data_IF_708203892664
#
_entry.id   IF_708203892664
#
_cell.length_a   1.000
_cell.length_b   1.000
_cell.length_c   1.000
_cell.angle_alpha   90.00
_cell.angle_beta   90.00
_cell.angle_gamma   90.00
#
_symmetry.space_group_name_H-M   'P 1'
#
loop_
_entity.id
_entity.type
_entity.pdbx_description
1 polymer ?
#
# COMPACT_ATOMS: atom_id res chain seq x y z
N UNK A 1 34.62 23.12 -18.24
CA UNK A 1 32.97 23.28 -18.02
C UNK A 1 32.37 21.95 -18.16
N UNK A 2 32.54 21.06 -16.88
CA UNK A 2 32.37 19.70 -17.03
C UNK A 2 31.09 19.56 -16.07
N UNK A 3 30.21 18.30 -16.64
CA UNK A 3 28.82 17.75 -16.37
C UNK A 3 29.52 16.46 -15.73
N UNK A 4 28.69 15.89 -14.32
CA UNK A 4 29.57 14.85 -13.97
C UNK A 4 28.29 13.70 -14.74
N UNK A 5 29.21 12.59 -14.81
CA UNK A 5 28.61 11.36 -15.80
C UNK A 5 27.38 11.14 -14.62
N UNK A 6 25.92 10.38 -15.20
CA UNK A 6 24.76 9.70 -14.67
C UNK A 6 25.39 8.48 -14.62
N UNK A 7 26.04 7.63 -12.93
CA UNK A 7 26.02 6.60 -12.57
C UNK A 7 24.71 5.97 -13.14
N UNK A 8 24.39 4.74 -13.72
CA UNK A 8 23.53 3.43 -13.87
C UNK A 8 23.58 2.81 -12.70
N UNK A 9 22.45 2.95 -11.62
CA UNK A 9 21.81 1.57 -10.83
C UNK A 9 21.60 0.61 -11.13
N UNK A 10 22.36 -0.12 -12.00
CA UNK A 10 21.86 -1.89 -12.25
C UNK A 10 21.52 -2.36 -11.12
N UNK A 11 20.56 -2.87 -10.89
CA UNK A 11 20.20 -4.20 -10.88
C UNK A 11 21.46 -5.05 -9.42
N UNK A 12 20.89 -5.10 -8.11
CA UNK A 12 21.05 -5.98 -7.24
C UNK A 12 19.86 -6.61 -6.55
N UNK A 13 19.31 -7.47 -8.10
CA UNK A 13 17.82 -8.74 -7.44
C UNK A 13 18.86 -8.98 -6.21
N UNK A 14 18.35 -9.58 -5.05
CA UNK A 14 18.90 -10.36 -4.18
C UNK A 14 17.99 -11.70 -4.48
N UNK A 15 18.58 -12.60 -5.21
CA UNK A 15 18.42 -14.13 -5.35
C UNK A 15 17.63 -14.76 -4.61
N UNK A 16 17.74 -14.34 -3.03
CA UNK A 16 16.99 -15.00 -2.38
C UNK A 16 15.53 -14.73 -2.19
N UNK A 17 15.19 -13.46 -2.77
CA UNK A 17 13.52 -13.65 -2.29
C UNK A 17 12.83 -14.05 -3.24
N UNK A 18 13.40 -14.25 -4.61
CA UNK A 18 12.83 -15.03 -6.08
C UNK A 18 13.15 -16.39 -5.60
N UNK A 19 13.93 -16.95 -4.92
CA UNK A 19 13.82 -18.12 -4.41
C UNK A 19 12.25 -18.35 -3.65
N UNK A 20 12.57 -17.46 -2.42
CA UNK A 20 11.40 -17.70 -1.56
C UNK A 20 10.21 -18.31 -2.07
N UNK A 21 9.59 -17.01 -2.89
CA UNK A 21 8.30 -16.84 -3.60
C UNK A 21 8.32 -18.18 -4.67
N UNK A 22 9.42 -18.33 -5.32
CA UNK A 22 9.47 -20.29 -5.93
C UNK A 22 8.67 -21.35 -5.39
N UNK A 23 9.45 -21.21 -4.01
CA UNK A 23 9.08 -22.26 -2.74
C UNK A 23 8.14 -22.01 -2.36
N UNK A 24 7.71 -20.75 -2.23
CA UNK A 24 6.08 -20.50 -1.59
C UNK A 24 5.02 -21.20 -2.60
N UNK A 25 5.33 -21.33 -3.87
CA UNK A 25 4.42 -20.81 -5.34
C UNK A 25 4.24 -23.08 -5.21
N UNK A 26 5.44 -23.59 -4.95
CA UNK A 26 5.62 -25.28 -4.82
C UNK A 26 4.97 -25.91 -4.17
N UNK A 27 4.87 -25.44 -3.06
CA UNK A 27 4.20 -25.85 -1.39
C UNK A 27 3.09 -25.34 -1.88
N UNK A 28 2.40 -24.58 -2.51
CA UNK A 28 0.80 -24.19 -2.56
C UNK A 28 0.26 -24.96 -3.62
N UNK A 29 0.92 -25.38 -4.73
CA UNK A 29 0.52 -26.20 -5.72
C UNK A 29 0.83 -27.89 -4.94
N UNK A 30 1.41 -28.46 -4.57
CA UNK A 30 1.50 -29.32 -3.83
C UNK A 30 0.53 -29.77 -2.84
N UNK A 31 -0.05 -28.59 -2.19
CA UNK A 31 -1.08 -28.64 -1.24
C UNK A 31 -2.51 -28.66 -2.13
N UNK A 32 -2.46 -28.25 -2.67
CA UNK A 32 -3.40 -28.40 -4.04
C UNK A 32 -4.13 -29.78 -4.66
N UNK A 33 -2.52 -30.85 -4.98
CA UNK A 33 -2.56 -31.93 -5.40
C UNK A 33 -3.05 -32.48 -4.43
N UNK A 34 -2.54 -32.58 -3.42
CA UNK A 34 -3.15 -33.50 -2.16
C UNK A 34 -4.66 -33.54 -1.31
N UNK A 35 -4.61 -32.07 -1.50
CA UNK A 35 -6.41 -31.61 -1.33
C UNK A 35 -7.21 -32.47 -1.73
N UNK A 36 -6.45 -32.17 -3.72
CA UNK A 36 -7.86 -32.87 -4.30
C UNK A 36 -7.32 -34.60 -4.87
N UNK A 37 -6.81 -35.21 -3.79
CA UNK A 37 -6.56 -36.54 -3.73
C UNK A 37 -7.40 -36.49 -2.47
N UNK A 38 -7.18 -35.70 -1.39
CA UNK A 38 -8.11 -36.55 -0.50
C UNK A 38 -9.75 -35.94 -0.61
N UNK A 39 -9.91 -35.40 -1.67
CA UNK A 39 -11.55 -34.92 -2.17
C UNK A 39 -11.65 -35.81 -3.25
N UNK A 40 -11.02 -37.04 -3.31
CA UNK A 40 -11.46 -38.14 -4.37
C UNK A 40 -11.65 -37.59 -5.57
N UNK A 41 -10.87 -36.28 -5.92
CA UNK A 41 -10.96 -36.02 -7.13
C UNK A 41 -10.01 -36.05 -8.26
N UNK A 42 -9.02 -36.88 -7.29
CA UNK A 42 -7.78 -37.15 -8.11
C UNK A 42 -7.10 -38.55 -7.79
N UNK A 43 -6.90 -39.32 -8.64
CA UNK A 43 -6.54 -40.64 -8.06
C UNK A 43 -4.65 -40.51 -8.12
N UNK A 44 -4.24 -40.96 -7.00
CA UNK A 44 -3.17 -41.24 -6.31
C UNK A 44 -1.94 -41.97 -7.30
N UNK A 45 -2.50 -43.06 -7.97
CA UNK A 45 -2.25 -44.22 -8.37
C UNK A 45 -2.31 -43.69 -10.76
N UNK A 46 -2.72 -42.50 -10.70
CA UNK A 46 -2.57 -42.20 -12.06
C UNK A 46 -1.27 -41.35 -12.20
N UNK A 47 -0.56 -41.90 -13.12
CA UNK A 47 0.61 -41.86 -13.70
C UNK A 47 1.25 -40.28 -13.43
N UNK A 48 0.35 -39.38 -13.97
CA UNK A 48 0.18 -38.11 -13.83
C UNK A 48 0.36 -37.29 -12.74
N UNK A 49 -0.14 -38.01 -11.94
CA UNK A 49 -0.28 -37.25 -10.79
C UNK A 49 0.52 -37.53 -9.63
N UNK A 50 1.51 -38.84 -9.71
CA UNK A 50 2.37 -39.76 -9.25
C UNK A 50 3.68 -39.11 -9.70
N UNK A 51 3.79 -38.79 -11.39
CA UNK A 51 4.89 -38.06 -11.42
C UNK A 51 5.18 -36.33 -11.05
N UNK A 52 3.40 -35.71 -11.22
CA UNK A 52 4.00 -34.70 -10.24
C UNK A 52 4.06 -34.37 -8.97
N UNK A 53 3.46 -35.03 -8.18
CA UNK A 53 4.40 -35.15 -7.09
C UNK A 53 5.82 -35.31 -6.25
N UNK A 54 6.13 -36.42 -7.62
CA UNK A 54 7.76 -36.61 -7.44
C UNK A 54 8.87 -35.71 -7.74
N UNK A 55 7.66 -35.05 -9.06
CA UNK A 55 8.35 -33.71 -9.58
C UNK A 55 8.92 -32.53 -8.62
N UNK A 56 7.41 -32.64 -7.89
CA UNK A 56 7.16 -31.19 -6.84
C UNK A 56 8.37 -31.60 -5.69
N UNK A 57 8.17 -33.26 -5.16
CA UNK A 57 8.85 -33.40 -3.73
C UNK A 57 10.27 -33.33 -4.49
N UNK A 58 10.74 -33.38 -5.05
CA UNK A 58 12.25 -33.64 -5.90
C UNK A 58 12.75 -32.34 -5.88
N UNK A 59 11.45 -31.08 -6.62
CA UNK A 59 12.38 -29.37 -6.71
C UNK A 59 12.20 -28.96 -4.91
N UNK A 60 11.13 -29.28 -4.30
CA UNK A 60 11.27 -28.85 -3.27
C UNK A 60 12.26 -29.42 -2.37
N UNK A 61 12.67 -30.21 -2.43
CA UNK A 61 14.17 -30.76 -1.81
C UNK A 61 15.58 -30.71 -2.50
N UNK A 62 15.25 -30.03 -3.72
CA UNK A 62 16.50 -29.41 -4.19
C UNK A 62 16.38 -27.61 -3.83
N UNK A 63 15.64 -27.09 -3.79
CA UNK A 63 15.75 -26.21 -3.02
C UNK A 63 15.91 -25.90 -1.96
N UNK A 64 15.24 -26.97 -1.47
CA UNK A 64 15.89 -27.09 0.60
C UNK A 64 17.33 -27.37 0.47
N UNK A 65 17.61 -27.85 -0.48
CA UNK A 65 19.42 -28.27 0.09
C UNK A 65 20.21 -27.24 -0.63
N UNK A 66 19.86 -25.96 -1.75
CA UNK A 66 20.23 -24.88 -1.79
C UNK A 66 20.05 -24.12 -0.81
N UNK A 67 19.35 -24.30 -0.19
CA UNK A 67 18.74 -23.35 1.25
C UNK A 67 19.86 -23.53 2.03
N UNK A 68 19.99 -25.18 2.27
CA UNK A 68 20.94 -25.86 3.11
C UNK A 68 22.22 -25.30 3.12
N UNK A 69 22.79 -25.31 1.63
CA UNK A 69 24.09 -24.63 1.38
C UNK A 69 24.63 -23.03 1.71
N UNK A 70 22.99 -22.66 1.56
CA UNK A 70 23.54 -21.17 2.44
C UNK A 70 23.67 -21.04 3.74
N UNK A 71 23.61 -21.98 4.43
CA UNK A 71 22.92 -22.20 6.07
C UNK A 71 24.50 -22.45 6.72
N UNK A 72 25.91 -21.70 6.38
CA UNK A 72 26.71 -22.25 7.29
C UNK A 72 26.80 -21.05 8.32
N UNK A 73 26.68 -20.97 9.47
CA UNK A 73 27.35 -20.72 10.90
C UNK A 73 27.89 -19.38 10.26
N UNK A 74 27.57 -17.92 10.11
CA UNK A 74 27.93 -16.46 10.77
C UNK A 74 26.70 -15.63 10.48
N UNK A 75 25.67 -15.57 10.47
CA UNK A 75 24.58 -14.44 9.82
C UNK A 75 23.88 -14.39 10.79
N UNK A 76 23.37 -14.73 12.17
CA UNK A 76 22.02 -14.54 13.13
C UNK A 76 22.38 -13.45 14.10
N UNK A 77 24.00 -13.29 14.44
CA UNK A 77 24.16 -11.93 14.96
C UNK A 77 23.60 -10.52 14.28
N UNK A 78 24.84 -10.49 13.62
CA UNK A 78 24.77 -9.18 12.47
C UNK A 78 23.35 -8.72 11.99
N UNK A 79 22.43 -9.46 11.26
CA UNK A 79 21.29 -9.66 11.34
C UNK A 79 20.25 -8.72 12.06
N UNK A 80 19.97 -9.43 13.43
CA UNK A 80 19.16 -8.98 14.51
C UNK A 80 20.04 -7.43 14.90
N UNK A 81 21.64 -7.51 14.87
CA UNK A 81 22.13 -6.54 15.39
C UNK A 81 21.83 -5.28 14.60
N UNK A 82 21.34 -4.87 13.06
CA UNK A 82 21.33 -4.18 12.47
C UNK A 82 20.09 -3.83 12.64
N UNK A 83 18.90 -4.92 12.69
CA UNK A 83 17.56 -4.51 13.24
C UNK A 83 17.53 -3.92 13.87
N UNK A 84 18.24 -3.89 15.41
CA UNK A 84 18.23 -3.03 16.63
C UNK A 84 18.99 -1.66 16.30
N UNK A 85 19.95 -1.81 15.56
CA UNK A 85 20.97 -0.35 15.72
C UNK A 85 19.59 0.32 14.29
N UNK A 86 18.86 0.03 13.67
CA UNK A 86 17.97 0.16 12.90
C UNK A 86 16.26 1.16 13.31
N UNK A 87 16.05 0.31 14.66
CA UNK A 87 15.28 0.38 15.53
C UNK A 87 15.82 1.66 16.43
N UNK A 88 16.72 1.89 16.82
CA UNK A 88 17.16 2.90 18.10
C UNK A 88 17.35 4.19 16.97
N UNK A 89 17.93 3.93 15.57
CA UNK A 89 17.55 5.10 14.86
C UNK A 89 16.52 5.55 14.28
N UNK A 90 15.60 4.98 14.34
CA UNK A 90 13.81 5.56 13.93
C UNK A 90 13.50 5.54 15.11
N UNK A 91 13.83 5.56 16.03
CA UNK A 91 13.15 5.93 17.66
C UNK A 91 13.74 7.63 17.42
N UNK A 92 15.38 7.47 17.61
CA UNK A 92 15.75 8.98 17.54
C UNK A 92 15.15 10.15 16.48
N UNK A 93 15.59 9.33 15.52
CA UNK A 93 14.66 10.05 14.20
C UNK A 93 13.48 10.33 13.83
N UNK A 94 12.75 9.89 14.68
CA UNK A 94 11.60 10.62 15.28
C UNK A 94 11.10 11.40 16.10
N UNK A 95 12.51 11.48 16.76
CA UNK A 95 12.67 13.15 18.08
C UNK A 95 13.27 13.93 17.02
N UNK A 96 13.84 13.82 16.34
CA UNK A 96 15.34 14.49 15.22
C UNK A 96 14.40 14.85 14.34
N UNK A 97 13.20 15.04 13.72
CA UNK A 97 12.37 15.33 12.87
C UNK A 97 12.62 15.13 11.48
N UNK A 98 13.83 13.72 11.63
CA UNK A 98 14.25 13.36 9.95
C UNK A 98 13.11 12.47 9.12
N UNK A 99 11.93 12.49 9.81
CA UNK A 99 10.63 12.00 9.05
C UNK A 99 9.95 13.08 8.74
N UNK A 100 9.72 13.21 7.12
CA UNK A 100 8.52 13.97 6.86
C UNK A 100 7.61 13.32 5.70
N UNK A 101 6.37 13.80 5.19
CA UNK A 101 5.05 13.29 4.40
C UNK A 101 5.32 14.13 3.52
N UNK A 102 5.54 13.38 2.48
CA UNK A 102 4.80 13.62 0.87
C UNK A 102 3.01 12.89 0.64
N UNK A 103 3.22 13.92 -0.27
CA UNK A 103 1.46 13.56 -0.64
C UNK A 103 1.49 13.40 -1.88
N UNK A 104 0.94 12.19 -2.54
CA UNK A 104 0.32 12.00 -3.84
C UNK A 104 -0.90 12.33 -3.72
N UNK A 105 -0.95 13.45 -4.90
CA UNK A 105 -2.65 13.65 -5.19
C UNK A 105 -3.23 12.68 -5.57
N UNK A 106 -4.48 12.47 -5.57
CA UNK A 106 -5.59 11.75 -6.17
C UNK A 106 -6.99 12.30 -6.72
N UNK A 107 -7.05 11.40 -7.98
CA UNK A 107 -7.72 12.49 -8.75
C UNK A 107 -8.92 11.86 -9.23
N UNK A 108 -10.26 12.55 -9.49
CA UNK A 108 -11.18 11.97 -10.14
C UNK A 108 -11.25 12.20 -11.40
N UNK A 109 -11.41 11.52 -12.77
CA UNK A 109 -11.21 11.81 -14.23
C UNK A 109 -11.85 10.98 -15.12
N UNK A 110 -13.39 10.48 -14.69
CA UNK A 110 -14.41 9.76 -15.78
C UNK A 110 -14.80 10.87 -16.65
N UNK A 111 -14.37 12.03 -16.59
CA UNK A 111 -15.18 13.25 -17.71
C UNK A 111 -13.84 12.81 -19.11
N UNK A 112 -14.76 12.88 -20.45
CA UNK A 112 -14.35 13.08 -21.85
C UNK A 112 -13.32 14.48 -21.46
N UNK A 113 -13.57 15.47 -20.56
CA UNK A 113 -13.21 16.76 -20.38
C UNK A 113 -12.09 16.57 -19.27
N UNK A 114 -11.89 15.52 -19.02
CA UNK A 114 -10.39 15.99 -17.89
C UNK A 114 -9.34 16.95 -18.41
N UNK A 115 -9.17 17.49 -17.34
CA UNK A 115 -7.62 18.71 -17.49
C UNK A 115 -7.21 18.86 -15.90
N UNK A 116 -6.16 18.81 -16.19
CA UNK A 116 -5.06 18.31 -15.10
C UNK A 116 -5.33 19.82 -14.10
N UNK A 117 -5.91 20.93 -14.37
CA UNK A 117 -6.02 22.42 -14.06
C UNK A 117 -7.07 22.41 -13.46
N UNK A 118 -7.88 21.35 -13.32
CA UNK A 118 -9.06 21.75 -12.56
C UNK A 118 -9.29 20.93 -11.26
N UNK A 119 -9.09 21.95 -10.08
CA UNK A 119 -8.73 21.42 -8.81
C UNK A 119 -10.53 20.35 -8.66
N UNK A 120 -11.31 21.00 -9.02
CA UNK A 120 -12.79 20.03 -9.21
C UNK A 120 -12.50 18.45 -9.01
N UNK A 121 -11.40 18.25 -9.67
CA UNK A 121 -10.66 16.87 -10.14
C UNK A 121 -9.82 16.84 -9.24
N UNK A 122 -9.60 16.88 -8.18
CA UNK A 122 -8.52 16.39 -7.00
C UNK A 122 -9.49 16.10 -5.75
N UNK A 123 -9.63 15.03 -5.59
CA UNK A 123 -10.03 13.75 -4.33
C UNK A 123 -9.66 14.18 -2.90
N UNK A 124 -8.08 14.69 -2.61
CA UNK A 124 -7.74 14.16 -1.89
C UNK A 124 -5.98 13.81 -2.18
N UNK A 125 -5.46 13.08 -1.02
CA UNK A 125 -4.05 12.83 -0.78
C UNK A 125 -3.83 11.63 -0.49
N UNK A 126 -3.21 10.59 -0.57
CA UNK A 126 -1.91 9.79 0.22
C UNK A 126 -1.06 10.39 0.52
N UNK A 127 -0.54 10.13 1.72
CA UNK A 127 0.43 10.57 2.71
C UNK A 127 1.72 9.59 2.74
N UNK A 128 2.31 9.68 2.25
CA UNK A 128 3.81 8.80 2.18
C UNK A 128 4.61 8.86 3.10
N UNK A 129 5.08 8.29 3.84
CA UNK A 129 6.36 8.35 5.15
C UNK A 129 7.43 8.44 4.43
N UNK A 130 8.61 9.73 4.37
CA UNK A 130 9.86 9.79 3.82
C UNK A 130 10.61 9.84 5.22
N UNK A 131 12.03 8.96 5.03
CA UNK A 131 12.99 9.66 6.33
C UNK A 131 14.39 9.76 5.16
N UNK A 132 14.84 10.99 6.02
CA UNK A 132 15.84 11.27 5.17
C UNK A 132 17.26 11.49 6.11
N UNK A 133 17.60 10.34 6.60
CA UNK A 133 18.52 10.36 7.25
C UNK A 133 19.96 11.48 7.10
N UNK A 134 20.56 11.78 8.07
CA UNK A 134 21.55 13.06 8.04
C UNK A 134 22.98 12.12 7.69
N UNK A 135 23.60 10.68 7.71
CA UNK A 135 24.32 10.47 7.18
C UNK A 135 23.96 9.90 6.16
N UNK A 136 22.83 9.19 5.54
CA UNK A 136 22.75 7.57 4.25
C UNK A 136 21.78 8.58 3.49
N UNK A 137 20.76 9.31 3.40
CA UNK A 137 20.50 10.23 2.66
C UNK A 137 18.86 9.86 2.67
N UNK A 138 18.45 9.83 1.55
CA UNK A 138 16.89 9.10 1.30
C UNK A 138 16.83 7.28 1.65
N UNK A 139 16.10 7.08 3.00
CA UNK A 139 15.87 5.85 3.08
C UNK A 139 14.44 5.53 3.00
N UNK A 140 14.44 4.33 2.10
CA UNK A 140 12.87 4.10 1.36
C UNK A 140 12.13 3.36 2.34
N UNK A 141 10.67 3.45 2.40
CA UNK A 141 9.75 3.05 3.43
C UNK A 141 10.08 1.12 3.52
N UNK A 142 10.13 0.79 2.32
CA UNK A 142 10.49 -1.03 2.83
C UNK A 142 11.77 -1.44 3.20
N UNK A 143 12.84 -0.60 3.22
CA UNK A 143 13.81 -0.91 4.42
C UNK A 143 13.27 -0.57 5.86
N UNK A 144 12.62 0.07 6.13
CA UNK A 144 12.19 0.38 7.56
C UNK A 144 11.10 0.39 8.10
N UNK A 145 9.96 0.50 7.44
CA UNK A 145 8.76 -0.12 7.50
C UNK A 145 8.73 -1.47 8.28
N UNK A 146 9.23 -2.50 8.11
CA UNK A 146 9.44 -4.03 8.53
C UNK A 146 10.26 -3.97 9.74
N UNK A 147 11.34 -2.93 9.75
CA UNK A 147 11.94 -2.99 11.22
C UNK A 147 11.24 -2.11 12.41
N UNK A 148 10.51 -1.10 12.09
CA UNK A 148 9.44 -0.56 12.63
C UNK A 148 8.33 -1.71 13.52
N UNK A 149 7.52 -2.68 12.36
CA UNK A 149 6.47 -3.76 12.74
C UNK A 149 7.59 -4.31 13.68
N UNK A 150 8.66 -5.01 13.49
CA UNK A 150 9.67 -6.31 14.36
C UNK A 150 9.55 -5.38 16.07
N UNK A 151 9.76 -3.93 15.58
CA UNK A 151 10.24 -3.18 17.16
C UNK A 151 8.96 -2.87 17.84
N UNK A 152 8.12 -3.03 17.10
CA UNK A 152 6.52 -2.15 17.65
C UNK A 152 6.57 -0.75 17.47
N UNK A 153 7.64 -0.12 17.32
CA UNK A 153 8.07 1.56 16.61
C UNK A 153 6.97 1.97 15.24
N UNK A 154 5.96 0.85 14.93
CA UNK A 154 5.18 1.18 13.87
C UNK A 154 3.26 1.91 14.22
N UNK A 155 3.57 2.08 15.85
CA UNK A 155 2.47 2.29 16.40
C UNK A 155 2.88 3.74 16.85
N UNK A 156 4.05 4.08 17.45
CA UNK A 156 4.40 5.31 17.25
C UNK A 156 4.60 6.35 16.19
N UNK A 157 5.21 5.75 14.72
CA UNK A 157 4.94 5.94 13.72
C UNK A 157 4.21 6.60 13.20
N UNK A 158 3.29 5.44 13.00
CA UNK A 158 1.78 5.93 12.52
C UNK A 158 0.67 6.58 13.59
N UNK A 159 0.69 6.97 14.58
CA UNK A 159 0.62 8.03 15.23
C UNK A 159 0.92 9.24 14.98
N UNK A 160 2.44 9.26 14.53
CA UNK A 160 3.04 10.53 14.36
C UNK A 160 2.61 10.73 12.94
N UNK A 161 2.30 9.54 11.83
CA UNK A 161 1.73 10.15 10.38
C UNK A 161 0.34 10.37 10.71
N UNK A 162 0.02 10.07 11.16
CA UNK A 162 -1.65 10.14 11.13
C UNK A 162 -2.12 11.73 11.72
N UNK A 163 -1.11 12.02 12.94
CA UNK A 163 -1.28 13.57 13.27
C UNK A 163 -0.68 14.48 12.77
N UNK A 164 0.23 14.30 11.82
CA UNK A 164 0.67 15.71 10.87
C UNK A 164 0.30 15.66 9.80
N UNK A 165 -0.50 14.53 8.92
CA UNK A 165 -0.92 14.53 8.00
C UNK A 165 -3.03 14.71 8.55
N UNK A 166 -3.57 14.83 9.34
CA UNK A 166 -4.62 15.41 9.66
C UNK A 166 -4.03 16.51 9.75
N UNK A 167 -3.21 17.38 10.67
CA UNK A 167 -3.38 18.92 10.98
C UNK A 167 -2.87 19.28 9.85
N UNK A 168 -1.90 18.80 8.55
CA UNK A 168 -1.40 19.79 7.45
C UNK A 168 -2.77 19.64 6.41
N UNK A 169 -3.49 18.89 6.60
CA UNK A 169 -4.94 18.54 5.58
C UNK A 169 -5.76 19.62 6.35
N UNK A 170 -5.98 19.66 7.79
CA UNK A 170 -6.94 20.77 8.30
C UNK A 170 -6.49 21.97 7.70
N UNK A 171 -5.23 22.65 7.77
CA UNK A 171 -4.56 23.81 7.42
C UNK A 171 -4.68 23.83 5.77
N UNK A 172 -4.75 22.77 4.82
CA UNK A 172 -5.37 23.32 3.46
C UNK A 172 -7.00 23.24 3.05
N UNK A 173 -7.59 22.76 3.96
CA UNK A 173 -8.95 22.68 3.85
C UNK A 173 -9.33 23.75 3.99
N UNK A 174 -8.91 25.01 5.01
CA UNK A 174 -8.99 26.09 5.36
C UNK A 174 -8.11 27.08 4.49
N UNK A 175 -7.90 26.72 3.95
CA UNK A 175 -7.06 27.70 2.71
C UNK A 175 -7.75 27.70 1.45
N UNK A 176 -8.01 26.39 1.16
CA UNK A 176 -8.95 26.12 -0.05
C UNK A 176 -10.73 25.94 -0.35
N UNK A 177 -10.47 26.00 1.21
CA UNK A 177 -12.12 25.79 1.31
C UNK A 177 -12.91 24.59 0.77
N UNK A 178 -12.04 23.61 0.10
CA UNK A 178 -12.33 22.32 -0.37
C UNK A 178 -12.09 21.17 0.68
N UNK A 179 -13.11 20.38 1.44
CA UNK A 179 -12.92 19.27 1.67
C UNK A 179 -11.90 17.78 0.50
N UNK A 180 -10.99 18.12 1.46
CA UNK A 180 -9.86 16.96 0.37
C UNK A 180 -9.77 15.46 1.41
N UNK A 181 -9.98 14.79 1.00
CA UNK A 181 -9.47 13.18 1.57
C UNK A 181 -8.55 12.93 1.59
N UNK A 182 -7.80 12.37 2.79
CA UNK A 182 -6.41 11.89 3.37
C UNK A 182 -6.47 10.36 3.48
N UNK A 183 -5.71 9.81 2.20
CA UNK A 183 -5.61 8.50 2.61
C UNK A 183 -4.16 8.06 3.77
N UNK A 184 -4.18 6.95 4.33
CA UNK A 184 -3.11 7.04 4.86
C UNK A 184 -2.57 5.31 5.05
N UNK A 185 -1.66 4.79 4.88
CA UNK A 185 -1.31 3.09 5.22
C UNK A 185 -1.50 2.52 6.68
N UNK A 186 -1.93 1.76 6.60
CA UNK A 186 -2.06 1.21 8.32
C UNK A 186 -1.42 -0.32 8.18
N UNK A 187 -0.22 -0.33 8.86
CA UNK A 187 0.54 -1.75 9.25
C UNK A 187 -0.82 -2.89 9.73
N UNK A 188 -0.18 -3.31 9.46
CA UNK A 188 -0.82 -5.17 10.09
C UNK A 188 -0.94 -4.98 11.29
N UNK A 189 0.65 -4.60 11.95
CA UNK A 189 0.83 -4.97 13.56
C UNK A 189 -0.44 -3.39 14.18
N UNK A 190 -0.37 -2.40 13.36
CA UNK A 190 -1.41 -1.88 13.97
C UNK A 190 -2.71 -2.49 14.16
N UNK A 191 -3.40 -2.98 12.86
CA UNK A 191 -4.64 -3.34 12.72
C UNK A 191 -4.87 -4.69 14.08
N UNK A 192 -3.75 -4.82 14.81
CA UNK A 192 -4.38 -5.65 15.90
C UNK A 192 -3.73 -5.34 17.20
N UNK A 193 -4.07 -4.28 17.34
CA UNK A 193 -3.76 -3.04 18.31
C UNK A 193 -5.04 -2.83 18.81
N UNK A 194 -5.00 -3.33 20.30
CA UNK A 194 -6.41 -2.99 20.94
C UNK A 194 -6.74 -1.21 21.38
N UNK A 195 -7.83 -1.06 20.71
CA UNK A 195 -8.68 0.01 20.97
C UNK A 195 -7.55 1.17 19.81
N UNK A 196 -7.25 0.81 18.73
CA UNK A 196 -7.09 0.91 17.45
C UNK A 196 -8.16 2.38 17.16
N UNK A 197 -9.37 2.08 16.77
CA UNK A 197 -10.75 2.84 16.32
C UNK A 197 -10.39 4.31 17.81
N UNK A 198 -10.47 3.90 19.03
CA UNK A 198 -10.49 4.67 19.89
C UNK A 198 -8.71 5.86 19.55
N UNK A 199 -7.94 5.68 19.57
CA UNK A 199 -6.85 5.96 19.43
C UNK A 199 -6.67 6.77 18.20
N UNK A 200 -7.18 6.69 17.07
CA UNK A 200 -7.50 7.76 15.88
C UNK A 200 -8.42 8.61 16.19
N UNK A 201 -9.34 8.11 16.45
CA UNK A 201 -10.78 9.11 17.37
C UNK A 201 -9.98 10.15 18.01
N UNK A 202 -9.33 9.62 18.75
CA UNK A 202 -8.89 10.99 19.67
C UNK A 202 -7.53 11.36 18.88
N UNK A 203 -6.77 11.29 17.91
CA UNK A 203 -5.65 11.86 16.99
C UNK A 203 -7.19 13.11 16.07
N UNK A 204 -8.09 12.33 15.11
CA UNK A 204 -8.85 13.29 14.66
C UNK A 204 -9.63 14.35 15.97
N UNK A 205 -10.03 14.11 16.88
CA UNK A 205 -10.74 15.58 18.53
C UNK A 205 -9.16 16.48 18.36
N UNK A 206 -8.14 15.93 18.43
CA UNK A 206 -6.99 16.82 18.50
C UNK A 206 -6.51 17.76 17.80
N UNK A 207 -6.63 16.90 16.44
CA UNK A 207 -6.08 17.55 15.11
C UNK A 207 -8.01 18.72 14.55
N UNK A 208 -8.83 18.23 14.93
CA UNK A 208 -9.81 18.55 14.05
C UNK A 208 -10.19 18.41 13.06
N UNK A 209 -9.36 17.04 12.51
CA UNK A 209 -9.98 16.44 11.14
C UNK A 209 -11.56 15.88 11.02
N UNK A 210 -11.83 15.77 10.22
CA UNK A 210 -13.32 14.98 9.93
C UNK A 210 -12.95 13.30 9.48
N UNK A 211 -12.89 12.40 10.43
CA UNK A 211 -13.29 11.15 10.36
C UNK A 211 -13.60 11.13 8.56
N UNK A 212 -14.70 11.44 8.79
CA UNK A 212 -15.24 10.96 7.02
C UNK A 212 -14.54 11.77 5.92
N UNK A 213 -13.24 12.41 6.02
CA UNK A 213 -12.45 12.95 5.02
C UNK A 213 -10.75 11.64 5.21
N UNK A 214 -11.20 10.55 6.49
CA UNK A 214 -10.06 10.08 6.52
C UNK A 214 -10.47 8.50 5.87
N UNK A 215 -9.12 7.81 4.85
CA UNK A 215 -8.90 6.39 4.90
C UNK A 215 -8.12 5.90 5.08
N UNK A 216 -8.47 4.84 5.65
CA UNK A 216 -6.82 4.12 6.04
C UNK A 216 -7.05 2.92 5.21
N UNK A 217 -5.45 2.76 4.50
CA UNK A 217 -5.37 1.80 3.29
C UNK A 217 -4.41 0.59 4.08
N UNK A 218 -4.79 -0.71 4.02
CA UNK A 218 -4.11 -2.11 4.39
C UNK A 218 -3.97 -2.68 3.07
N UNK A 219 -2.76 -3.17 2.88
CA UNK A 219 -2.28 -4.45 2.48
C UNK A 219 -3.19 -5.88 2.49
N UNK A 220 -3.65 -6.38 0.82
CA UNK A 220 -4.37 -7.53 0.77
C UNK A 220 -3.75 -8.34 2.39
N UNK A 221 -2.72 -8.66 2.07
CA UNK A 221 -2.35 -9.52 3.20
C UNK A 221 -2.43 -9.52 4.50
N UNK A 222 -2.25 -8.26 5.18
CA UNK A 222 -2.83 -7.66 6.62
C UNK A 222 -4.37 -8.18 6.66
N UNK A 223 -5.24 -7.82 5.89
CA UNK A 223 -6.70 -7.99 5.49
C UNK A 223 -6.94 -10.05 6.36
N UNK A 224 -6.16 -10.22 5.23
CA UNK A 224 -6.36 -12.36 5.34
C UNK A 224 -5.76 -12.95 6.28
N UNK A 225 -4.74 -12.18 6.79
CA UNK A 225 -4.19 -12.93 8.13
C UNK A 225 -4.77 -13.60 9.26
N UNK A 226 -5.52 -12.13 9.58
CA UNK A 226 -6.06 -12.55 11.27
C UNK A 226 -7.62 -11.75 10.16
N UNK A 227 -8.42 -12.39 10.01
CA UNK A 227 -9.54 -12.14 9.02
C UNK A 227 -10.92 -11.68 10.39
N UNK A 228 -10.80 -12.42 10.86
CA UNK A 228 -12.14 -12.13 12.38
C UNK A 228 -11.42 -10.73 12.98
N UNK A 229 -10.27 -10.46 13.07
CA UNK A 229 -9.42 -9.04 13.89
C UNK A 229 -9.93 -8.05 13.51
N UNK A 230 -9.42 -8.27 11.94
CA UNK A 230 -9.49 -7.44 10.74
C UNK A 230 -10.86 -6.61 10.80
N UNK A 231 -11.99 -7.98 10.44
CA UNK A 231 -13.36 -7.49 10.21
C UNK A 231 -14.04 -6.68 11.57
N UNK A 232 -13.77 -6.94 12.77
CA UNK A 232 -14.28 -6.10 14.21
C UNK A 232 -13.35 -5.15 14.21
N UNK A 233 -12.05 -4.46 13.71
CA UNK A 233 -11.50 -3.34 13.59
C UNK A 233 -11.67 -2.31 12.83
N UNK A 234 -11.76 -2.96 11.37
CA UNK A 234 -12.21 -2.01 10.59
C UNK A 234 -13.57 -1.98 10.23
N UNK A 235 -14.54 -2.93 11.12
CA UNK A 235 -16.08 -2.29 11.62
C UNK A 235 -16.12 -0.84 12.80
N UNK A 236 -15.26 -1.75 13.35
CA UNK A 236 -15.39 0.21 14.50
C UNK A 236 -15.00 1.11 13.98
N UNK A 237 -13.43 1.48 12.84
CA UNK A 237 -13.43 2.53 12.10
C UNK A 237 -14.40 2.78 11.03
N UNK A 238 -15.27 1.91 10.74
CA UNK A 238 -15.96 2.52 9.58
C UNK A 238 -17.49 3.14 10.51
N UNK A 239 -17.64 2.73 12.03
CA UNK A 239 -18.62 3.05 12.74
C UNK A 239 -18.49 4.77 12.82
N UNK A 240 -16.84 5.14 13.07
CA UNK A 240 -16.14 6.47 13.58
C UNK A 240 -16.59 7.73 12.35
N UNK A 241 -16.79 6.57 10.90
CA UNK A 241 -17.42 7.61 9.57
C UNK A 241 -16.00 7.39 8.75
N UNK A 242 -14.99 6.73 9.27
CA UNK A 242 -13.95 6.48 8.39
C UNK A 242 -13.89 5.03 7.23
N UNK A 243 -13.17 6.10 6.09
CA UNK A 243 -13.27 4.95 4.97
C UNK A 243 -11.88 4.26 5.17
N UNK A 244 -12.07 2.71 4.42
CA UNK A 244 -11.35 1.69 4.43
C UNK A 244 -10.81 1.16 3.23
N UNK A 245 -9.76 1.21 2.43
CA UNK A 245 -9.59 0.58 1.09
C UNK A 245 -8.06 -0.48 1.42
N UNK A 246 -7.98 -1.77 0.34
CA UNK A 246 -7.29 -2.43 0.41
C UNK A 246 -6.36 -1.80 -0.63
N UNK A 247 -4.90 -1.89 0.00
CA UNK A 247 -3.89 -1.78 -1.21
C UNK A 247 -3.26 -2.90 -1.96
N UNK A 248 -2.80 -2.46 -3.11
CA UNK A 248 -2.19 -3.19 -4.01
C UNK A 248 -2.93 -4.48 -4.25
N UNK A 249 -4.17 -4.40 -4.42
CA UNK A 249 -4.90 -5.36 -4.64
C UNK A 249 -4.36 -6.28 -6.11
N UNK A 250 -4.45 -7.06 -6.82
CA UNK A 250 -3.71 -8.35 -7.20
C UNK A 250 -2.81 -8.88 -7.51
N UNK A 251 -1.60 -8.39 -6.33
CA UNK A 251 -0.40 -8.37 -6.24
C UNK A 251 -0.40 -9.89 -5.79
N UNK A 252 -1.59 -10.78 -4.88
CA UNK A 252 -1.44 -11.77 -3.85
C UNK A 252 -2.57 -12.45 -3.88
N UNK A 253 -3.00 -13.33 -2.81
CA UNK A 253 -3.95 -14.46 -2.19
C UNK A 253 -5.18 -14.54 -2.53
N UNK A 254 -5.89 -13.21 -2.83
CA UNK A 254 -7.29 -12.96 -3.03
C UNK A 254 -8.19 -13.65 -4.49
N UNK A 255 -9.09 -14.72 -3.99
CA UNK A 255 -10.42 -14.83 -4.12
C UNK A 255 -10.80 -13.64 -3.47
N UNK A 256 -11.78 -13.13 -4.51
CA UNK A 256 -12.55 -11.52 -4.05
C UNK A 256 -13.73 -12.04 -3.33
N UNK A 257 -14.31 -13.51 -3.29
CA UNK A 257 -15.08 -14.54 -2.50
C UNK A 257 -15.12 -13.77 -0.85
N UNK A 258 -13.95 -13.95 -0.02
CA UNK A 258 -12.84 -13.84 1.14
C UNK A 258 -13.37 -11.40 0.83
N UNK A 259 -13.23 -11.17 0.42
CA UNK A 259 -13.52 -9.88 0.07
C UNK A 259 -14.43 -9.28 0.62
N UNK A 260 -15.91 -9.74 0.29
CA UNK A 260 -17.37 -9.70 0.30
C UNK A 260 -17.54 -9.05 1.90
N UNK A 261 -17.09 -9.88 2.92
CA UNK A 261 -17.60 -9.75 4.30
C UNK A 261 -16.87 -8.97 4.90
N UNK A 262 -15.85 -8.23 4.50
CA UNK A 262 -14.52 -6.49 5.08
C UNK A 262 -15.53 -5.89 4.84
N UNK A 263 -15.74 -4.64 5.83
CA UNK A 263 -16.01 -3.53 5.63
C UNK A 263 -15.10 -2.85 5.20
N UNK A 264 -15.55 -2.82 3.51
CA UNK A 264 -14.38 -2.06 2.57
C UNK A 264 -15.01 -1.18 2.31
N UNK A 265 -14.45 0.08 1.49
CA UNK A 265 -15.22 1.15 0.83
C UNK A 265 -14.82 1.29 -0.90
N UNK A 266 -13.30 0.57 -0.78
CA UNK A 266 -12.43 0.92 -2.10
C UNK A 266 -11.20 -0.15 -1.98
N UNK A 267 -11.26 -0.45 -3.49
CA UNK A 267 -9.77 -1.26 -3.92
C UNK A 267 -9.07 0.29 -4.83
N UNK A 268 -7.33 -0.11 -4.01
CA UNK A 268 -6.20 0.71 -5.02
C UNK A 268 -5.94 -0.65 -6.07
N UNK A 269 -5.74 -0.81 -7.11
CA UNK A 269 -4.94 -1.88 -8.49
C UNK A 269 -3.86 -1.13 -8.31
N UNK A 270 -2.92 -2.24 -7.84
CA UNK A 270 -1.07 -2.59 -8.20
C UNK A 270 -1.43 -1.81 -9.67
N UNK A 271 -0.13 -0.46 -9.55
CA UNK A 271 0.45 -0.31 -10.58
C UNK A 271 0.82 -1.02 -11.80
N UNK A 272 1.24 -2.51 -11.45
CA UNK A 272 1.91 -3.35 -12.71
C UNK A 272 0.35 -3.42 -13.43
N UNK A 273 -0.72 -3.67 -12.91
CA UNK A 273 -1.82 -3.90 -13.84
C UNK A 273 -1.54 -3.11 -14.88
N UNK A 274 -1.68 -1.47 -14.86
CA UNK A 274 -1.85 -0.43 -15.74
C UNK A 274 -0.37 -0.92 -16.30
N UNK A 275 0.88 -1.10 -15.73
CA UNK A 275 2.14 -0.86 -16.71
C UNK A 275 2.37 -1.99 -17.85
N UNK A 276 1.56 -3.17 -17.09
CA UNK A 276 1.62 -4.30 -18.30
C UNK A 276 0.54 -4.09 -19.04
N UNK A 277 -0.34 -3.30 -19.26
CA UNK A 277 -1.32 -3.12 -20.24
C UNK A 277 -2.39 -4.49 -19.96
N UNK A 278 -2.97 -4.64 -18.54
CA UNK A 278 -3.49 -5.79 -18.33
C UNK A 278 -5.32 -5.13 -18.27
N UNK A 279 -5.99 -4.44 -19.67
CA UNK A 279 -7.07 -4.17 -19.62
C UNK A 279 -8.15 -4.74 -19.21
N UNK A 280 -8.02 -6.36 -20.24
CA UNK A 280 -9.10 -7.13 -19.49
C UNK A 280 -9.06 -7.27 -18.25
N UNK A 281 -8.48 -7.35 -17.45
CA UNK A 281 -8.12 -7.70 -15.98
C UNK A 281 -8.80 -6.67 -15.19
N UNK A 282 -8.61 -5.37 -15.79
CA UNK A 282 -8.79 -4.06 -15.37
C UNK A 282 -10.18 -4.10 -15.49
N UNK A 283 -10.70 -4.39 -16.46
CA UNK A 283 -12.35 -4.61 -17.24
C UNK A 283 -13.19 -5.38 -16.20
N UNK A 284 -12.94 -6.68 -15.84
CA UNK A 284 -12.89 -7.63 -14.67
C UNK A 284 -13.02 -6.81 -13.32
N UNK A 285 -11.69 -6.53 -12.84
CA UNK A 285 -11.86 -6.02 -11.61
C UNK A 285 -12.85 -5.16 -11.32
N UNK A 286 -13.29 -3.75 -12.13
CA UNK A 286 -13.65 -2.77 -11.90
C UNK A 286 -15.70 -3.44 -11.89
N UNK A 287 -15.88 -4.38 -12.74
CA UNK A 287 -17.04 -5.20 -12.64
C UNK A 287 -17.36 -5.67 -11.44
N UNK A 288 -16.11 -6.62 -10.86
CA UNK A 288 -16.29 -7.54 -9.43
C UNK A 288 -16.68 -5.95 -8.11
N UNK A 289 -15.82 -5.24 -8.24
CA UNK A 289 -15.97 -4.09 -7.94
C UNK A 289 -17.18 -3.37 -7.35
N UNK A 290 -18.14 -3.68 -8.45
CA UNK A 290 -19.15 -2.43 -8.80
C UNK A 290 -20.37 -3.57 -8.07
N UNK A 291 -20.04 -5.32 -7.84
CA UNK A 291 -21.07 -6.00 -7.87
C UNK A 291 -21.02 -5.83 -6.12
N UNK A 292 -20.03 -5.44 -5.40
CA UNK A 292 -20.18 -5.58 -3.84
C UNK A 292 -19.90 -3.91 -3.10
N UNK A 293 -20.32 -3.08 -4.49
CA UNK A 293 -20.69 -1.84 -3.85
C UNK A 293 -18.94 -0.87 -3.69
N UNK A 294 -18.07 -1.33 -4.40
CA UNK A 294 -16.39 -0.89 -3.61
C UNK A 294 -16.14 -0.11 -4.87
N UNK A 295 -15.47 1.12 -5.17
CA UNK A 295 -14.92 1.91 -5.47
C UNK A 295 -13.30 1.72 -6.21
N UNK A 296 -13.03 2.11 -7.42
CA UNK A 296 -11.71 1.25 -7.83
C UNK A 296 -11.01 2.78 -8.11
N UNK A 297 -9.38 2.67 -7.73
CA UNK A 297 -8.71 3.57 -7.83
C UNK A 297 -7.48 2.83 -8.27
N UNK A 298 -7.27 3.58 -9.85
CA UNK A 298 -5.57 3.08 -10.35
C UNK A 298 -4.53 3.93 -9.79
N UNK A 299 -3.85 2.79 -9.62
CA UNK A 299 -2.23 3.39 -9.12
C UNK A 299 -1.20 3.24 -10.81
N UNK A 300 -0.29 4.21 -10.46
CA UNK A 300 1.06 4.37 -11.17
C UNK A 300 0.09 4.61 -12.84
N UNK A 301 -0.50 5.26 -13.16
CA UNK A 301 -0.84 6.23 -14.41
C UNK A 301 0.44 7.31 -14.92
N UNK A 302 1.37 6.92 -16.27
CA UNK A 302 2.38 7.76 -16.27
C UNK A 302 2.40 7.86 -17.71
N UNK A 303 1.64 7.54 -18.39
CA UNK A 303 1.27 7.91 -20.02
C UNK A 303 -0.40 8.30 -20.18
N UNK A 304 -0.45 9.20 -21.03
CA UNK A 304 -1.67 9.90 -21.52
C UNK A 304 -2.69 8.46 -22.14
N UNK A 305 -2.12 7.51 -22.77
CA UNK A 305 -2.69 5.94 -23.07
C UNK A 305 -3.44 5.25 -22.22
N UNK A 306 -2.52 5.50 -21.12
CA UNK A 306 -2.63 5.12 -20.13
C UNK A 306 -3.99 5.23 -19.02
N UNK A 307 -4.34 6.32 -19.16
CA UNK A 307 -4.74 7.32 -18.84
C UNK A 307 -6.38 7.66 -19.35
N UNK A 308 -6.36 7.28 -20.60
CA UNK A 308 -7.24 7.38 -21.11
C UNK A 308 -7.98 5.67 -22.01
N UNK A 309 -7.29 4.73 -21.91
CA UNK A 309 -8.06 3.53 -21.48
C UNK A 309 -8.31 3.03 -20.30
N UNK A 310 -7.95 3.57 -19.12
CA UNK A 310 -8.47 3.81 -18.21
C UNK A 310 -9.78 4.29 -17.74
N UNK A 311 -10.00 5.25 -18.56
CA UNK A 311 -11.47 6.15 -18.98
C UNK A 311 -12.74 5.38 -19.60
N UNK A 312 -11.91 4.60 -20.51
CA UNK A 312 -12.88 4.12 -21.50
C UNK A 312 -13.11 2.89 -21.12
N UNK A 313 -12.63 2.18 -19.94
CA UNK A 313 -13.08 0.84 -19.02
C UNK A 313 -14.03 1.36 -18.17
N UNK A 314 -13.90 2.71 -17.40
CA UNK A 314 -15.04 3.33 -16.77
C UNK A 314 -14.30 3.63 -15.09
N UNK A 315 -12.98 3.30 -15.38
CA UNK A 315 -12.38 3.76 -14.58
C UNK A 315 -12.29 5.53 -13.70
N UNK A 316 -12.93 6.04 -12.70
CA UNK A 316 -13.16 7.18 -12.31
C UNK A 316 -12.28 8.05 -11.25
N UNK A 317 -11.17 7.35 -10.90
CA UNK A 317 -10.27 7.40 -10.18
C UNK A 317 -8.93 6.91 -10.41
N UNK A 318 -7.77 7.90 -10.13
CA UNK A 318 -6.41 7.11 -10.05
C UNK A 318 -5.27 8.07 -9.49
N UNK A 319 -4.35 7.40 -9.33
CA UNK A 319 -3.12 8.04 -9.42
C UNK A 319 -1.95 8.02 -9.93
N UNK A 320 -0.92 8.44 -10.34
CA UNK A 320 0.06 8.23 -11.07
C UNK A 320 1.04 9.43 -11.39
N UNK A 321 2.35 9.13 -12.00
CA UNK A 321 3.14 10.57 -12.34
C UNK A 321 3.06 11.26 -13.54
N UNK A 322 1.61 10.41 -14.26
CA UNK A 322 1.06 11.53 -15.61
C UNK A 322 0.04 12.41 -14.85
N UNK A 323 -0.46 12.14 -13.50
CA UNK A 323 -1.03 13.18 -13.21
C UNK A 323 -0.36 14.17 -12.50
N UNK A 324 0.34 13.28 -11.52
CA UNK A 324 1.13 14.38 -10.19
C UNK A 324 2.48 13.58 -9.74
N UNK A 325 3.70 13.95 -9.57
CA UNK A 325 4.30 13.36 -8.87
C UNK A 325 4.12 13.50 -6.84
N UNK A 326 4.64 12.58 -6.36
CA UNK A 326 4.45 13.47 -4.55
C UNK A 326 5.03 14.66 -4.41
N UNK A 327 4.16 15.40 -3.71
CA UNK A 327 4.83 16.88 -3.49
C UNK A 327 4.55 16.59 -1.76
N UNK A 328 5.68 17.81 -1.76
CA UNK A 328 6.13 18.29 -0.07
C UNK A 328 5.00 18.96 0.39
N UNK A 329 5.10 19.32 1.88
CA UNK A 329 4.16 19.87 2.32
C UNK A 329 3.76 21.60 1.49
N UNK A 330 4.98 21.73 1.35
CA UNK A 330 5.43 23.37 0.56
C UNK A 330 5.01 23.18 -0.51
N UNK A 331 5.01 22.43 -1.33
CA UNK A 331 4.71 22.35 -2.94
C UNK A 331 2.75 22.31 -2.90
N UNK A 332 2.00 21.90 -1.69
CA UNK A 332 1.10 21.69 -1.84
C UNK A 332 0.31 23.00 -2.37
N UNK A 333 0.49 23.88 -0.91
CA UNK A 333 -0.19 25.15 -1.62
C UNK A 333 -0.28 25.80 -2.53
N UNK A 334 0.49 25.42 -3.52
CA UNK A 334 0.94 26.15 -5.03
C UNK A 334 0.38 25.33 -5.90
N UNK A 335 0.31 23.95 -5.71
CA UNK A 335 -0.47 23.24 -5.97
C UNK A 335 -2.16 23.36 -6.43
N UNK A 336 -2.41 24.10 -4.83
CA UNK A 336 -4.30 24.30 -4.61
C UNK A 336 -4.17 25.35 -5.08
N UNK A 337 -5.35 25.97 -5.70
CA UNK A 337 -5.20 27.67 -5.77
C UNK A 337 -6.57 27.85 -4.56
N UNK A 338 -5.94 29.65 -4.27
CA UNK A 338 -6.07 30.27 -3.12
C UNK A 338 -7.96 30.15 -2.82
N UNK A 339 -8.30 30.34 -2.15
CA UNK A 339 -9.65 30.99 -1.86
C UNK A 339 -9.42 32.41 -2.18
N UNK A 340 -9.63 33.24 -2.75
CA UNK A 340 -9.68 34.97 -3.18
C UNK A 340 -10.52 34.92 -1.84
N UNK A 341 -9.40 35.87 -0.83
CA UNK A 341 -10.25 36.76 -0.09
C UNK A 341 -10.83 37.82 0.01
N UNK A 342 -11.75 37.89 -0.34
CA UNK A 342 -12.85 38.63 -0.57
C UNK A 342 -12.61 39.69 0.74
N UNK A 343 -12.40 40.42 0.13
CA UNK A 343 -11.72 41.82 1.45
C UNK A 343 -13.16 42.29 1.39
N UNK A 344 -13.64 42.10 2.88
CA UNK A 344 -14.97 42.46 3.59
C UNK A 344 -14.30 44.51 3.74
N UNK A 345 -14.33 45.62 2.70
CA UNK A 345 -14.22 46.35 3.27
C UNK A 345 -15.11 47.15 4.27
N UNK A 346 -15.10 47.81 5.45
CA UNK A 346 -15.67 47.92 6.53
C UNK A 346 -17.05 48.57 5.96
#
# INVERSE_FOLDING_TARGET
>A
MSYPPVQLYARVHRSSDVQVDEIHAHLVALSEILQLIYQGRLDLHSAGVEQALKGGIQNSLHLLSLLRESSGSKALSCEAVLTQSLGDEIKSALQQGQFSLQYQPIFRFASEQFQLDQLDQLVGFEALLRWLHPERGWIPPNQFIPVAECSDLIHELGCWVLKTASQQMVSWQRQTGKSLRLNVNLSPRQLHQPNLSAHISQILLETGFSAHHLSLELTEKAAVENYEIATHQLSQLQKLGIQVGLDDFGTGFSCLSRLDNLPLNFLKIDQSFVAKSRWDTLTLILLLADQINLSVVAEGIETSEQLEQLQKIGYSMGQGYRLSFPLTPEQVPAFLPQVATSGHGF
#
